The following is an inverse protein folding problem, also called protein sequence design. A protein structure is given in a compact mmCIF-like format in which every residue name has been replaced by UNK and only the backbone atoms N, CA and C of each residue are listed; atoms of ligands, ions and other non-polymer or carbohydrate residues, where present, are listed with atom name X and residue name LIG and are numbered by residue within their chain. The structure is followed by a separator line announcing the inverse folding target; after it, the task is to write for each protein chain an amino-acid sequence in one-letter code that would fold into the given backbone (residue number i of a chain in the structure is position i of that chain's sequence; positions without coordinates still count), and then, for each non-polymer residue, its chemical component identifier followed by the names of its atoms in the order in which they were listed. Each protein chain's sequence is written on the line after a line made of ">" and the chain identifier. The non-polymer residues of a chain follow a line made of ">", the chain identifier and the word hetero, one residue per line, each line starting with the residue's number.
data_IF_602946463098
#
_entry.id   IF_602946463098
#
_cell.length_a   1.000
_cell.length_b   1.000
_cell.length_c   1.000
_cell.angle_alpha   90.00
_cell.angle_beta   90.00
_cell.angle_gamma   90.00
#
_symmetry.space_group_name_H-M   'P 1'
#
loop_
_entity.id
_entity.type
_entity.pdbx_description
1 polymer ?
#
# COMPACT_ATOMS: atom_id res chain seq x y z
N UNK A 1 -17.68 -16.34 -8.53
CA UNK A 1 -17.24 -15.41 -7.76
C UNK A 1 -16.93 -15.62 -6.51
N UNK A 2 -15.90 -14.80 -6.02
CA UNK A 2 -15.82 -14.51 -4.80
C UNK A 2 -15.48 -13.24 -3.70
N UNK A 3 -15.74 -12.94 -2.97
CA UNK A 3 -16.07 -11.95 -2.28
C UNK A 3 -14.23 -11.72 -1.62
N UNK A 4 -13.84 -10.79 -1.95
CA UNK A 4 -12.25 -10.50 -1.49
C UNK A 4 -12.20 -9.36 -0.26
N UNK A 5 -13.03 -8.73 -0.24
CA UNK A 5 -12.49 -7.31 1.34
C UNK A 5 -14.14 -6.37 1.06
N UNK A 6 -14.48 -6.50 2.14
CA UNK A 6 -15.87 -5.48 2.69
C UNK A 6 -14.92 -4.38 3.61
N UNK A 7 -14.77 -2.88 3.62
CA UNK A 7 -14.81 -2.26 4.24
C UNK A 7 -15.66 -0.72 4.02
N UNK A 8 -15.79 0.08 5.43
CA UNK A 8 -16.46 0.56 5.78
C UNK A 8 -15.62 2.14 4.97
N UNK A 9 -16.70 3.02 4.24
CA UNK A 9 -15.60 4.21 3.99
C UNK A 9 -16.34 5.32 3.94
N UNK A 10 -16.29 6.96 3.91
CA UNK A 10 -16.28 8.29 3.75
C UNK A 10 -16.78 8.80 2.42
N UNK A 11 -17.43 9.52 2.26
CA UNK A 11 -17.26 10.17 0.58
C UNK A 11 -16.22 10.71 0.13
N UNK A 12 -15.27 11.56 1.30
CA UNK A 12 -13.95 12.28 1.04
C UNK A 12 -12.79 11.24 0.72
N UNK A 13 -13.06 9.52 0.56
CA UNK A 13 -12.01 8.58 0.69
C UNK A 13 -11.56 8.08 -1.20
N UNK A 14 -10.81 7.08 -0.98
CA UNK A 14 -10.21 7.05 -2.69
C UNK A 14 -10.06 5.22 -2.14
N UNK A 15 -10.84 4.51 -3.55
CA UNK A 15 -10.22 2.90 -3.17
C UNK A 15 -9.10 2.84 -3.75
N UNK A 16 -7.78 2.29 -3.48
CA UNK A 16 -7.17 1.82 -4.05
C UNK A 16 -7.78 0.13 -4.49
N UNK A 17 -7.74 -0.34 -5.64
CA UNK A 17 -7.61 -2.07 -5.49
C UNK A 17 -5.76 -2.14 -6.64
N UNK A 18 -5.62 -3.66 -6.37
CA UNK A 18 -4.66 -4.43 -6.52
C UNK A 18 -4.57 -5.70 -7.35
N UNK A 19 -3.79 -6.10 -8.08
CA UNK A 19 -3.68 -6.82 -8.57
C UNK A 19 -2.63 -8.09 -8.60
N UNK A 20 -2.44 -9.32 -8.12
CA UNK A 20 -1.58 -10.38 -8.37
C UNK A 20 -0.21 -9.69 -9.56
N UNK A 21 -0.67 -9.45 -10.69
CA UNK A 21 -0.09 -9.02 -12.02
C UNK A 21 0.50 -7.57 -11.89
N UNK A 22 0.55 -7.39 -10.98
CA UNK A 22 1.87 -5.58 -10.64
C UNK A 22 0.23 -4.56 -10.63
N UNK A 23 -0.52 -4.63 -11.10
CA UNK A 23 -1.59 -3.41 -11.59
C UNK A 23 -2.57 -2.89 -10.52
N UNK A 24 -2.74 -1.96 -10.40
CA UNK A 24 -3.27 -1.10 -9.36
C UNK A 24 -4.20 -0.12 -10.39
N UNK A 25 -5.41 0.28 -9.36
CA UNK A 25 -6.18 1.59 -9.92
C UNK A 25 -6.82 1.88 -8.30
N UNK A 26 -6.35 3.24 -8.15
CA UNK A 26 -7.13 4.16 -7.57
C UNK A 26 -8.30 5.44 -8.15
N UNK A 27 -9.26 5.34 -7.15
CA UNK A 27 -10.48 6.33 -7.47
C UNK A 27 -11.57 6.53 -6.62
N UNK A 28 -12.08 7.71 -6.65
CA UNK A 28 -12.96 8.05 -5.61
C UNK A 28 -14.18 7.20 -5.29
N UNK A 29 -13.96 6.82 -3.78
CA UNK A 29 -15.55 6.18 -3.30
C UNK A 29 -16.97 6.91 -4.34
N UNK A 30 -17.02 8.17 -4.31
CA UNK A 30 -17.70 8.86 -5.00
C UNK A 30 -18.64 8.04 -6.19
N UNK A 31 -17.44 7.62 -6.94
CA UNK A 31 -17.29 6.91 -8.38
C UNK A 31 -18.41 5.28 -7.86
N UNK A 32 -17.95 5.17 -6.79
CA UNK A 32 -19.30 3.70 -6.63
C UNK A 32 -20.68 3.75 -6.54
N UNK A 33 -21.16 3.66 -6.83
CA UNK A 33 -22.89 3.72 -7.60
C UNK A 33 -23.37 2.85 -6.17
N UNK A 34 -24.28 3.85 -5.29
CA UNK A 34 -24.84 3.73 -4.44
C UNK A 34 -26.21 2.55 -4.94
N UNK A 35 -26.37 1.67 -4.33
CA UNK A 35 -27.40 0.70 -4.38
C UNK A 35 -28.75 0.44 -3.63
N UNK A 36 -29.75 1.29 -3.77
CA UNK A 36 -30.94 1.00 -2.51
C UNK A 36 -31.37 -0.55 -2.53
N UNK A 37 -30.86 -1.54 -3.64
CA UNK A 37 -31.51 -3.11 -3.49
C UNK A 37 -30.37 -4.19 -3.35
N UNK A 38 -30.53 -5.19 -2.83
CA UNK A 38 -29.24 -6.23 -2.39
C UNK A 38 -29.35 -6.81 -4.12
N UNK A 39 -30.23 -6.98 -5.06
CA UNK A 39 -30.40 -7.59 -6.07
C UNK A 39 -29.08 -7.31 -7.42
N UNK A 40 -28.61 -6.53 -7.18
CA UNK A 40 -27.58 -5.34 -8.03
C UNK A 40 -26.54 -6.27 -8.33
N UNK A 41 -25.62 -6.16 -9.32
CA UNK A 41 -24.90 -6.81 -9.97
C UNK A 41 -23.41 -6.02 -9.39
N UNK A 42 -23.49 -4.90 -9.19
CA UNK A 42 -22.52 -4.31 -8.62
C UNK A 42 -21.58 -3.15 -10.00
N UNK A 43 -20.78 -2.39 -9.79
CA UNK A 43 -19.91 -1.99 -11.18
C UNK A 43 -18.53 -2.33 -11.00
N UNK A 44 -17.76 -2.53 -12.01
CA UNK A 44 -16.43 -3.09 -12.38
C UNK A 44 -15.50 -1.57 -11.73
N UNK A 45 -14.80 -2.21 -10.87
CA UNK A 45 -13.67 -1.67 -9.66
C UNK A 45 -12.90 -1.24 -11.07
N UNK A 46 -11.84 -2.46 -11.70
CA UNK A 46 -10.32 -2.13 -12.39
C UNK A 46 -11.15 -3.41 -13.76
N UNK A 47 -10.44 -3.32 -14.84
CA UNK A 47 -10.01 -4.16 -16.29
C UNK A 47 -8.81 -5.16 -15.68
N UNK A 48 -9.46 -6.27 -15.47
CA UNK A 48 -8.35 -7.10 -15.26
C UNK A 48 -7.77 -7.82 -16.71
N UNK A 49 -6.68 -7.89 -16.81
CA UNK A 49 -5.99 -9.26 -17.73
C UNK A 49 -6.53 -10.57 -17.90
N UNK A 50 -6.02 -11.26 -18.50
CA UNK A 50 -7.02 -12.47 -18.59
C UNK A 50 -5.65 -13.54 -17.78
N UNK A 51 -6.36 -14.28 -16.95
CA UNK A 51 -5.94 -15.03 -15.45
C UNK A 51 -5.30 -14.12 -14.69
N UNK A 52 -6.00 -12.38 -14.57
CA UNK A 52 -5.61 -11.92 -13.05
C UNK A 52 -6.79 -11.50 -12.25
N UNK A 53 -6.31 -11.56 -11.10
CA UNK A 53 -7.60 -11.48 -10.12
C UNK A 53 -7.52 -10.00 -9.54
N UNK A 54 -8.48 -9.63 -8.95
CA UNK A 54 -8.43 -8.41 -7.80
C UNK A 54 -7.97 -9.24 -6.47
N UNK A 55 -6.42 -8.33 -5.85
CA UNK A 55 -6.51 -9.43 -4.85
C UNK A 55 -6.60 -8.94 -3.27
N UNK A 56 -6.58 -7.32 -3.53
CA UNK A 56 -6.40 -6.39 -2.16
C UNK A 56 -7.45 -5.02 -2.45
N UNK A 57 -8.06 -4.97 -1.66
CA UNK A 57 -8.70 -3.68 -1.68
C UNK A 57 -8.61 -2.60 -0.79
N UNK A 58 -8.05 -1.81 -0.38
CA UNK A 58 -8.00 -1.17 0.16
C UNK A 58 -8.80 1.17 0.47
N UNK A 59 -8.60 1.28 1.14
CA UNK A 59 -9.48 2.72 1.51
C UNK A 59 -8.33 3.59 2.16
N UNK A 60 -8.09 4.58 1.44
CA UNK A 60 -6.82 5.86 1.55
C UNK A 60 -7.79 6.96 1.73
N UNK A 61 -7.02 7.92 2.48
CA UNK A 61 -7.73 9.33 2.57
C UNK A 61 -7.20 10.14 0.91
N UNK A 62 -8.42 10.75 0.69
CA UNK A 62 -8.03 11.80 -0.51
C UNK A 62 -7.53 12.91 -0.23
N UNK A 63 -6.42 13.11 -1.15
CA UNK A 63 -5.94 14.52 -0.71
C UNK A 63 -6.23 15.65 -2.34
N UNK A 64 -6.83 16.45 -2.53
CA UNK A 64 -6.64 17.63 -3.52
C UNK A 64 -5.32 17.73 -3.68
N UNK A 65 -5.05 17.30 -4.97
CA UNK A 65 -3.63 18.05 -5.46
C UNK A 65 -3.35 17.38 -7.02
N UNK A 66 -3.00 18.45 -7.63
CA UNK A 66 -3.12 18.60 -8.95
C UNK A 66 -1.70 17.60 -9.64
N UNK A 67 -1.90 17.25 -10.32
CA UNK A 67 -0.97 16.15 -10.76
C UNK A 67 0.95 16.74 -11.29
N UNK A 68 1.16 18.19 -11.29
CA UNK A 68 1.90 18.83 -10.98
C UNK A 68 2.28 19.42 -9.68
N UNK A 69 1.69 19.45 -8.91
CA UNK A 69 1.68 19.46 -7.10
C UNK A 69 2.32 18.01 -7.25
N UNK A 70 1.88 16.89 -7.19
CA UNK A 70 2.35 15.90 -6.57
C UNK A 70 2.98 15.41 -6.98
N UNK A 71 4.03 15.76 -8.62
CA UNK A 71 5.17 15.86 -9.27
C UNK A 71 5.98 16.76 -8.28
N UNK A 72 5.90 17.95 -8.27
CA UNK A 72 6.67 18.47 -7.45
C UNK A 72 7.05 18.12 -6.00
N UNK A 73 5.80 17.91 -5.39
CA UNK A 73 5.70 16.91 -4.00
C UNK A 73 7.31 15.93 -3.80
N UNK A 74 6.88 15.09 -5.03
CA UNK A 74 7.41 13.60 -4.96
C UNK A 74 9.12 14.12 -5.32
N UNK A 75 9.39 15.07 -5.71
CA UNK A 75 10.70 15.78 -6.19
C UNK A 75 11.46 15.89 -5.11
N UNK A 76 10.65 17.10 -4.06
CA UNK A 76 10.98 17.15 -2.65
C UNK A 76 10.89 16.30 -1.67
N UNK A 77 9.88 15.29 -1.65
CA UNK A 77 9.63 14.51 -0.65
C UNK A 77 10.83 13.61 -1.18
N UNK A 78 11.60 13.00 -2.37
CA UNK A 78 12.55 12.43 -2.88
C UNK A 78 14.20 13.05 -2.17
N UNK A 79 14.14 14.51 -2.80
CA UNK A 79 15.60 14.76 -1.78
C UNK A 79 15.30 15.40 -0.72
N UNK A 80 14.72 15.18 0.25
CA UNK A 80 14.69 15.15 1.78
C UNK A 80 14.76 14.51 2.20
N UNK A 81 14.62 13.15 1.75
CA UNK A 81 15.06 11.63 2.22
C UNK A 81 16.76 11.36 1.76
N UNK A 82 16.83 12.08 0.91
CA UNK A 82 18.36 11.66 0.48
C UNK A 82 18.96 10.81 -0.42
N UNK A 83 17.73 10.85 -1.23
CA UNK A 83 17.82 10.05 -2.28
C UNK A 83 17.89 10.42 -3.80
N UNK A 84 19.21 9.37 -3.88
CA UNK A 84 19.72 9.33 -5.32
C UNK A 84 18.38 9.28 -6.41
N UNK A 85 18.96 10.54 -7.37
CA UNK A 85 17.84 10.79 -8.19
C UNK A 85 18.12 9.68 -9.32
N UNK A 86 19.39 9.01 -9.26
CA UNK A 86 19.54 7.87 -10.51
C UNK A 86 18.98 6.95 -10.44
N UNK A 87 18.46 6.62 -10.01
CA UNK A 87 17.58 5.10 -9.77
C UNK A 87 16.34 5.15 -9.39
N UNK A 88 15.16 6.34 -10.26
CA UNK A 88 14.02 6.33 -9.74
C UNK A 88 13.59 7.44 -11.03
N UNK A 89 14.18 7.52 -12.05
CA UNK A 89 13.63 8.30 -12.94
C UNK A 89 12.33 7.67 -13.49
N UNK A 90 11.50 7.45 -12.67
CA UNK A 90 10.12 7.11 -13.37
C UNK A 90 9.56 8.45 -14.37
N UNK A 91 9.39 8.14 -15.30
CA UNK A 91 8.74 8.99 -16.48
C UNK A 91 7.80 9.53 -15.87
N UNK A 92 7.76 11.22 -16.08
CA UNK A 92 6.08 11.40 -15.10
C UNK A 92 5.07 10.44 -16.64
N UNK A 93 4.24 10.45 -15.50
CA UNK A 93 2.86 9.92 -15.77
C UNK A 93 2.46 10.37 -16.79
N UNK A 94 1.90 10.38 -17.88
CA UNK A 94 1.41 11.05 -19.22
C UNK A 94 0.49 12.26 -18.57
N UNK A 95 0.27 12.56 -17.60
CA UNK A 95 -0.78 13.68 -17.58
C UNK A 95 0.13 15.06 -16.68
N UNK A 96 1.25 14.36 -16.12
CA UNK A 96 2.41 15.80 -16.21
C UNK A 96 2.24 16.93 -17.34
N UNK A 97 1.91 17.88 -16.93
CA UNK A 97 2.04 19.42 -18.37
C UNK A 97 3.71 19.72 -18.04
N UNK A 98 4.18 19.70 -17.25
CA UNK A 98 5.65 20.11 -17.15
C UNK A 98 6.07 21.33 -16.78
N UNK A 99 4.90 21.94 -16.39
CA UNK A 99 4.98 23.04 -15.76
C UNK A 99 5.97 23.61 -14.74
N UNK A 100 6.33 22.68 -13.75
CA UNK A 100 7.29 22.25 -13.27
C UNK A 100 7.49 23.65 -11.76
N UNK A 101 6.45 24.20 -12.04
CA UNK A 101 5.94 25.52 -10.43
C UNK A 101 6.44 24.53 -9.43
N UNK A 102 7.39 25.09 -9.07
CA UNK A 102 7.98 24.56 -7.14
C UNK A 102 6.69 25.06 -5.93
N UNK A 103 6.39 23.55 -5.34
CA UNK A 103 5.66 24.06 -4.32
C UNK A 103 5.96 24.66 -3.38
N UNK A 104 4.86 25.97 -3.26
CA UNK A 104 5.12 26.57 -1.84
C UNK A 104 5.41 25.66 -0.37
N UNK A 105 6.49 26.70 0.45
CA UNK A 105 6.81 25.63 1.84
C UNK A 105 5.43 25.20 2.52
N UNK A 106 4.46 25.85 2.44
CA UNK A 106 3.53 25.83 3.10
C UNK A 106 2.57 24.51 2.73
N UNK A 107 2.35 24.63 1.12
CA UNK A 107 2.10 23.82 0.79
C UNK A 107 2.79 22.11 0.87
N UNK A 108 3.54 22.20 0.35
CA UNK A 108 4.79 21.13 0.86
C UNK A 108 4.12 20.53 2.38
N UNK A 109 4.37 21.29 3.39
CA UNK A 109 3.86 21.06 4.49
C UNK A 109 2.23 20.11 4.89
N UNK A 110 1.94 20.76 4.19
CA UNK A 110 0.53 20.16 4.06
C UNK A 110 0.33 18.79 3.37
N UNK A 111 0.90 18.70 2.47
CA UNK A 111 1.15 17.28 1.52
C UNK A 111 1.95 16.36 2.25
N UNK A 112 2.79 16.82 3.08
CA UNK A 112 3.86 15.52 3.87
C UNK A 112 3.40 15.74 5.07
N UNK A 113 2.24 16.35 5.47
CA UNK A 113 1.50 15.91 6.90
C UNK A 113 0.00 14.75 6.67
N UNK A 114 -0.41 14.75 5.38
CA UNK A 114 -1.06 13.97 4.17
C UNK A 114 -0.63 12.92 3.98
N UNK A 115 0.76 13.20 3.91
CA UNK A 115 1.54 11.72 2.83
C UNK A 115 1.26 10.14 2.99
N UNK A 116 0.47 9.35 2.78
CA UNK A 116 0.45 8.06 3.31
C UNK A 116 1.12 6.93 2.65
N UNK A 117 1.68 5.95 3.10
CA UNK A 117 2.47 5.02 2.47
C UNK A 117 1.72 4.05 1.92
N UNK A 118 1.74 2.77 0.47
CA UNK A 118 1.33 2.03 0.32
C UNK A 118 2.45 0.73 0.39
N UNK A 119 2.43 -0.45 1.63
CA UNK A 119 3.08 -1.33 1.12
C UNK A 119 2.85 -2.62 0.15
N UNK A 120 3.40 -2.33 -0.73
CA UNK A 120 3.55 -4.11 -1.64
C UNK A 120 4.16 -4.90 -1.29
N UNK A 121 4.44 -6.10 -1.18
CA UNK A 121 4.53 -7.31 -1.12
C UNK A 121 4.79 -8.27 -2.07
N UNK A 122 5.81 -9.38 -2.36
CA UNK A 122 5.49 -10.43 -3.00
C UNK A 122 6.16 -11.36 -2.91
N UNK A 123 5.56 -12.60 -3.40
CA UNK A 123 5.67 -13.81 -2.84
C UNK A 123 7.16 -14.87 -3.16
N UNK A 124 7.77 -13.59 -3.90
CA UNK A 124 9.49 -13.98 -3.29
C UNK A 124 9.62 -13.37 -2.20
N UNK A 125 8.93 -12.38 -1.64
CA UNK A 125 9.67 -11.74 -0.36
C UNK A 125 10.01 -10.42 -0.61
N UNK A 126 10.09 -9.77 -1.81
CA UNK A 126 10.59 -8.46 -1.97
C UNK A 126 9.77 -7.59 -1.50
N UNK A 127 10.05 -6.18 -1.19
CA UNK A 127 8.65 -5.55 -0.77
C UNK A 127 8.81 -3.94 -1.14
N UNK A 128 8.39 -3.41 -0.34
CA UNK A 128 8.52 -1.29 -0.33
C UNK A 128 7.37 -0.70 -0.26
N UNK A 129 7.93 0.63 0.47
CA UNK A 129 6.75 1.54 0.61
C UNK A 129 6.51 2.14 -0.52
N UNK A 130 5.69 2.71 -1.01
CA UNK A 130 5.18 4.08 -2.07
C UNK A 130 4.58 4.80 -1.66
N UNK A 131 4.75 6.10 -1.33
CA UNK A 131 3.81 7.20 -1.40
C UNK A 131 2.63 6.98 -1.95
N UNK A 132 1.31 7.84 -1.37
CA UNK A 132 -0.01 7.21 -1.92
C UNK A 132 0.28 7.96 -3.44
N UNK A 133 0.85 9.74 -2.98
CA UNK A 133 0.97 10.34 -3.84
C UNK A 133 1.69 9.70 -5.61
N UNK A 134 2.12 8.55 -5.65
CA UNK A 134 2.25 8.08 -6.95
C UNK A 134 1.28 7.02 -7.75
N UNK A 135 -0.29 6.77 -6.34
CA UNK A 135 -0.95 6.41 -7.24
C UNK A 135 -1.96 7.55 -7.71
N UNK A 136 -1.97 7.63 -9.14
CA UNK A 136 -2.86 8.49 -9.60
C UNK A 136 -4.20 8.68 -9.89
N UNK A 137 -5.19 9.43 -9.29
CA UNK A 137 -6.66 9.02 -9.56
C UNK A 137 -7.07 8.81 -10.96
N UNK A 138 -8.06 7.94 -11.21
CA UNK A 138 -8.65 7.85 -12.63
C UNK A 138 -9.78 7.55 -12.11
N UNK A 139 -10.97 7.60 -13.91
CA UNK A 139 -12.11 6.57 -13.58
C UNK A 139 -12.18 5.57 -13.18
N UNK A 140 -13.30 4.97 -12.41
CA UNK A 140 -12.97 3.37 -12.39
C UNK A 140 -13.54 2.64 -13.52
N UNK A 141 -13.11 1.29 -13.46
CA UNK A 141 -13.43 0.19 -14.57
C UNK A 141 -12.00 0.52 -15.37
N UNK A 142 -11.48 1.20 -15.58
CA UNK A 142 -9.76 1.31 -16.33
C UNK A 142 -9.04 -0.02 -15.77
N UNK A 143 -8.11 -0.25 -16.99
CA UNK A 143 -6.87 -1.19 -17.03
C UNK A 143 -6.06 -0.78 -15.61
N UNK A 144 -6.22 0.39 -14.96
CA UNK A 144 -5.09 0.55 -13.79
C UNK A 144 -3.80 0.87 -14.84
N UNK A 145 -2.78 0.99 -13.72
CA UNK A 145 -1.37 1.04 -13.70
C UNK A 145 -0.58 0.18 -12.76
N UNK A 146 0.34 0.47 -13.14
CA UNK A 146 1.58 -0.30 -12.66
C UNK A 146 1.26 -0.19 -11.06
N UNK A 147 1.41 -1.15 -10.35
CA UNK A 147 1.88 -0.69 -8.82
C UNK A 147 3.56 -1.72 -8.24
N UNK A 148 3.83 -2.43 -8.93
CA UNK A 148 5.02 -2.96 -8.73
C UNK A 148 5.33 -3.71 -10.09
N UNK A 149 6.49 -3.76 -10.66
CA UNK A 149 7.38 -4.37 -11.65
C UNK A 149 7.41 -5.80 -10.97
N UNK A 150 6.72 -6.88 -11.78
CA UNK A 150 6.62 -8.31 -11.50
C UNK A 150 7.35 -9.07 -12.31
N UNK A 151 8.32 -9.69 -11.94
CA UNK A 151 9.25 -11.01 -13.09
C UNK A 151 9.26 -12.24 -12.41
N UNK A 152 10.44 -13.16 -12.79
CA UNK A 152 10.40 -14.33 -12.14
C UNK A 152 11.51 -14.39 -11.07
N UNK A 153 12.48 -12.66 -11.19
CA UNK A 153 12.99 -12.55 -9.73
C UNK A 153 12.34 -12.60 -8.11
N UNK A 154 11.31 -11.46 -8.44
CA UNK A 154 10.36 -11.14 -7.60
C UNK A 154 8.83 -11.46 -7.09
N UNK A 155 8.70 -12.26 -8.77
CA UNK A 155 7.11 -13.25 -8.19
C UNK A 155 5.90 -12.05 -8.58
N UNK A 156 4.75 -12.84 -7.56
CA UNK A 156 3.77 -11.71 -8.60
C UNK A 156 3.50 -11.33 -6.52
N UNK A 157 2.43 -10.41 -6.94
CA UNK A 157 1.95 -9.46 -5.21
C UNK A 157 1.11 -10.76 -4.45
N UNK A 158 1.36 -10.65 -3.76
CA UNK A 158 0.28 -11.25 -2.77
C UNK A 158 -0.09 -10.09 -1.41
N UNK A 159 0.82 -9.07 -1.16
CA UNK A 159 -0.39 -8.09 -0.37
C UNK A 159 0.04 -6.46 -0.70
N UNK A 160 -0.74 -5.89 -0.75
CA UNK A 160 -0.67 -4.40 -1.11
C UNK A 160 -2.05 -3.20 -0.24
N UNK A 161 -1.24 -2.98 1.13
CA UNK A 161 -2.28 -2.09 1.76
C UNK A 161 -1.48 -1.10 2.30
N UNK A 162 -2.32 0.13 2.59
CA UNK A 162 -1.74 1.58 3.66
C UNK A 162 -1.01 1.11 4.79
N UNK A 163 0.00 1.65 5.47
CA UNK A 163 0.74 1.53 6.09
C UNK A 163 1.06 2.68 7.02
N UNK A 164 1.30 3.03 8.52
CA UNK A 164 2.04 3.92 8.97
C UNK A 164 3.79 3.30 9.41
N UNK A 165 4.33 4.26 9.58
CA UNK A 165 5.76 4.16 9.98
C UNK A 165 6.16 3.39 10.81
N UNK A 166 5.35 3.41 12.08
CA UNK A 166 5.34 2.89 13.34
C UNK A 166 4.63 1.35 13.08
N UNK A 167 3.65 1.00 12.21
CA UNK A 167 3.07 -0.51 12.11
C UNK A 167 4.17 -1.62 11.83
N UNK A 168 4.22 -2.51 12.62
CA UNK A 168 4.86 -3.71 12.39
C UNK A 168 3.83 -4.84 11.40
N UNK A 169 4.95 -5.34 10.48
CA UNK A 169 3.88 -6.37 9.85
C UNK A 169 4.99 -7.59 9.77
N UNK A 170 3.85 -8.95 9.64
CA UNK A 170 4.17 -10.12 9.72
C UNK A 170 3.89 -10.40 8.75
N UNK A 171 5.01 -11.54 8.21
CA UNK A 171 5.03 -11.73 6.51
C UNK A 171 4.69 -13.99 7.37
N UNK A 172 4.10 -14.76 6.17
CA UNK A 172 4.12 -16.01 6.68
C UNK A 172 4.20 -16.46 5.10
N UNK A 173 5.32 -17.50 5.30
CA UNK A 173 5.83 -18.27 4.08
C UNK A 173 4.67 -19.73 4.06
N UNK A 174 4.44 -20.39 2.84
CA UNK A 174 4.05 -21.93 3.02
C UNK A 174 4.92 -22.92 3.90
N UNK A 175 5.95 -22.34 3.82
CA UNK A 175 7.26 -23.51 4.31
C UNK A 175 7.34 -23.12 5.58
N UNK A 176 6.33 -22.56 6.65
CA UNK A 176 6.00 -22.14 7.85
C UNK A 176 6.52 -21.30 8.40
N UNK A 177 7.50 -20.10 7.73
CA UNK A 177 8.31 -19.58 8.32
C UNK A 177 7.65 -18.29 8.91
N UNK A 178 7.64 -17.77 9.79
CA UNK A 178 7.10 -16.54 9.99
C UNK A 178 8.20 -15.35 10.65
N UNK A 179 8.09 -14.11 10.08
CA UNK A 179 8.90 -12.64 10.02
C UNK A 179 8.37 -11.98 11.06
N UNK A 180 8.46 -11.04 11.89
CA UNK A 180 8.15 -9.65 11.88
C UNK A 180 9.10 -8.59 11.59
N UNK A 181 8.73 -7.76 10.90
CA UNK A 181 9.42 -5.92 10.63
C UNK A 181 8.61 -5.46 10.77
N UNK A 182 9.60 -4.07 11.40
CA UNK A 182 8.47 -2.72 11.50
C UNK A 182 8.80 -1.81 10.29
N UNK A 183 7.54 -1.58 9.61
CA UNK A 183 7.69 -0.90 8.08
C UNK A 183 8.62 0.27 8.07
N UNK A 184 8.74 0.77 8.83
CA UNK A 184 10.36 2.69 8.84
C UNK A 184 11.29 1.93 8.38
N UNK A 185 11.31 0.43 8.40
CA UNK A 185 12.59 -0.52 7.65
C UNK A 185 12.65 -0.90 6.72
N UNK A 186 11.19 -0.89 6.14
CA UNK A 186 11.01 -0.82 4.56
C UNK A 186 11.33 0.27 3.62
N UNK A 187 12.51 -0.30 2.68
CA UNK A 187 13.11 1.23 2.01
C UNK A 187 11.61 1.77 1.53
N UNK A 188 11.46 2.99 1.29
CA UNK A 188 10.39 3.79 0.54
C UNK A 188 11.24 3.49 -1.36
N UNK A 189 9.91 3.63 -2.40
CA UNK A 189 10.93 2.93 -3.90
C UNK A 189 9.84 3.39 -4.28
N UNK A 190 9.74 4.07 -5.65
CA UNK A 190 9.09 4.37 -6.40
C UNK A 190 7.89 3.34 -7.10
N UNK A 191 6.59 3.46 -7.64
CA UNK A 191 5.94 2.38 -8.08
C UNK A 191 6.04 1.51 -9.42
N UNK A 192 7.11 1.45 -10.00
CA UNK A 192 7.46 0.93 -11.18
C UNK A 192 8.78 0.34 -10.60
N UNK A 193 9.09 0.05 -9.93
CA UNK A 193 10.61 -0.53 -8.87
C UNK A 193 9.73 -2.05 -8.66
N UNK A 194 10.99 -2.90 -8.65
CA UNK A 194 11.23 -4.55 -7.64
C UNK A 194 11.01 -4.29 -6.86
N UNK A 195 10.96 -3.37 -5.99
CA UNK A 195 11.31 -3.69 -4.66
C UNK A 195 12.44 -3.89 -3.79
N UNK A 196 12.79 -4.00 -2.70
CA UNK A 196 13.99 -4.34 -1.95
C UNK A 196 13.33 -5.86 -1.57
N UNK A 197 14.53 -7.01 -1.30
CA UNK A 197 14.40 -8.01 -0.33
C UNK A 197 13.81 -7.51 1.40
N UNK A 198 12.62 -7.62 1.80
CA UNK A 198 11.81 -7.65 2.96
C UNK A 198 11.92 -9.09 3.91
N UNK A 199 11.52 -9.99 3.13
CA UNK A 199 11.61 -11.76 3.61
C UNK A 199 12.64 -12.59 3.17
N UNK A 200 13.51 -13.05 3.11
CA UNK A 200 14.35 -14.37 2.51
C UNK A 200 13.53 -15.68 2.60
N UNK A 201 12.81 -16.31 1.45
CA UNK A 201 12.60 -17.43 1.67
C UNK A 201 13.52 -18.59 0.94
N UNK A 202 13.37 -19.32 0.87
CA UNK A 202 13.65 -20.52 0.00
C UNK A 202 13.48 -20.48 -1.43
N UNK A 203 14.21 -20.79 -2.38
CA UNK A 203 13.86 -21.37 -3.95
C UNK A 203 12.38 -21.76 -4.12
N UNK A 204 12.00 -23.03 -3.50
CA UNK A 204 10.69 -23.54 -3.25
C UNK A 204 9.60 -23.02 -2.55
N UNK A 205 10.01 -21.71 -1.83
CA UNK A 205 9.13 -21.63 -0.83
C UNK A 205 8.42 -19.94 -1.13
N UNK A 206 7.48 -19.81 -0.84
CA UNK A 206 6.27 -18.74 -1.28
C UNK A 206 5.90 -17.99 0.02
N UNK A 207 5.82 -16.14 0.05
CA UNK A 207 5.12 -15.78 1.09
C UNK A 207 3.94 -15.56 0.67
N UNK A 208 2.91 -16.31 1.69
CA UNK A 208 1.29 -16.85 1.30
C UNK A 208 0.34 -15.57 2.11
N UNK A 209 0.62 -14.98 2.99
CA UNK A 209 0.35 -13.95 3.74
C UNK A 209 1.16 -12.96 4.50
N UNK A 210 0.58 -11.54 4.44
CA UNK A 210 1.29 -10.55 5.04
C UNK A 210 0.49 -9.66 5.49
N UNK A 211 0.43 -9.52 7.15
CA UNK A 211 -0.62 -8.88 7.85
C UNK A 211 0.27 -7.56 8.57
N UNK A 212 -0.77 -6.61 8.47
CA UNK A 212 -0.36 -5.49 9.80
C UNK A 212 -0.41 -5.82 10.91
N UNK A 213 0.49 -5.29 11.80
CA UNK A 213 0.24 -5.49 13.55
C UNK A 213 0.19 -3.85 13.58
N UNK A 214 -0.95 -3.45 14.22
CA UNK A 214 -0.62 -1.85 14.66
C UNK A 214 0.03 -2.10 16.33
N UNK A 215 0.44 -1.01 16.20
CA UNK A 215 1.36 -0.43 18.04
C UNK A 215 0.87 -1.03 19.12
N UNK A 216 -0.83 -0.90 19.04
CA UNK A 216 -1.54 -1.91 20.12
C UNK A 216 -1.65 -3.33 20.59
N UNK A 217 -0.93 -4.36 19.89
CA UNK A 217 -1.06 -5.93 19.84
C UNK A 217 0.03 -6.21 20.63
N UNK A 218 0.75 -5.55 21.35
CA UNK A 218 2.08 -5.70 22.51
C UNK A 218 2.11 -4.94 23.29
N UNK A 219 1.15 -4.89 24.18
CA UNK A 219 0.74 -4.44 25.92
C UNK A 219 -0.06 -5.07 26.27
N UNK A 220 -0.59 -6.16 26.13
CA UNK A 220 -1.04 -6.88 27.58
C UNK A 220 -0.27 -7.36 28.14
N UNK A 221 0.16 -6.27 28.72
CA UNK A 221 1.15 -6.90 30.48
C UNK A 221 0.53 -7.90 31.37
N UNK A 222 1.38 -9.14 31.44
CA UNK A 222 0.88 -10.19 32.17
C UNK A 222 1.36 -9.79 33.38
N UNK A 223 0.28 -8.81 33.99
CA UNK A 223 0.30 -8.40 35.45
C UNK A 223 0.05 -9.62 36.21
N UNK A 224 0.59 -10.74 36.39
CA UNK A 224 0.21 -12.06 37.43
C UNK A 224 0.91 -11.80 38.47
N UNK A 225 -0.53 -11.22 39.83
CA UNK A 225 -0.22 -10.42 40.97
C UNK A 225 -0.58 -11.94 41.65
N UNK A 226 0.25 -12.75 41.72
CA UNK A 226 0.49 -13.56 43.06
C UNK A 226 0.66 -12.77 44.03
N UNK A 227 -0.96 -12.82 44.85
CA UNK A 227 -0.92 -12.89 46.50
C UNK A 227 -1.35 -14.25 46.86
N UNK A 228 0.02 -13.87 48.13
CA UNK A 228 0.35 -15.01 48.95
C UNK A 228 -0.62 -15.38 50.07
N UNK A 229 -1.13 -15.70 50.42
CA UNK A 229 -2.24 -15.62 51.51
C UNK A 229 -1.39 -16.49 52.29
N UNK A 230 -0.86 -15.62 53.61
CA UNK A 230 -0.66 -16.23 54.79
C UNK A 230 -1.82 -16.12 55.58
N UNK A 231 -2.11 -17.53 56.13
CA UNK A 231 -3.25 -17.89 57.34
C UNK A 231 -2.71 -18.05 58.30
N UNK A 232 -2.87 -17.30 59.69
CA UNK A 232 -2.04 -17.92 61.00
C UNK A 232 -3.33 -18.87 61.41
N UNK A 233 -2.45 -19.65 62.33
CA UNK A 233 -2.17 -20.41 63.16
C UNK A 233 -2.87 -21.81 63.29
#
# INVERSE_FOLDING_TARGET
>A
ERLIAVHTCADDQDVLLATPGGKCIRFEVPDVRVFAGRTSTGVRGIRLAEGDEVMSMSIIDHVDATPDERAAYLKYARQKRGGDDSTLADEPDDETTGTGAPLSPERAQQMEAAEQFILTVSDRGFGKRTSAYEYRLTGRGGQGIQNMEVNERNGRIVATFPVSESDGVMLVSDGGQVIRTTVGEIRIAGRRTQGVTVFRVAPDERVVSVARVGEDAGSEDDGGNGSEETSPD
#
